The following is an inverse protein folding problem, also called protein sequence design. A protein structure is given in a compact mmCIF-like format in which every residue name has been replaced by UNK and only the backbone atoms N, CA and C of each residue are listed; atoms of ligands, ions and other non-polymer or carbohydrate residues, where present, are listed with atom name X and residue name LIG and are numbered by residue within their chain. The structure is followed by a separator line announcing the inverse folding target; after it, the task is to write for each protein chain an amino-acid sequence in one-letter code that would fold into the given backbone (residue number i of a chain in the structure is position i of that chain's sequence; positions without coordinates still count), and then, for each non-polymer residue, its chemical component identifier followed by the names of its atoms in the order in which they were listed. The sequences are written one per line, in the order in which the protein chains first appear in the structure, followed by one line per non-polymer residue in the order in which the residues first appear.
data_IF_897462411140
#
_entry.id   IF_897462411140
#
_cell.length_a   1.000
_cell.length_b   1.000
_cell.length_c   1.000
_cell.angle_alpha   90.00
_cell.angle_beta   90.00
_cell.angle_gamma   90.00
#
_symmetry.space_group_name_H-M   'P 1'
#
loop_
_entity.id
_entity.type
_entity.pdbx_description
1 polymer ?
#
# COMPACT_ATOMS: atom_id res chain seq x y z
N UNK A 1 12.79 0.10 10.21
CA UNK A 1 13.16 -1.70 10.05
C UNK A 1 11.74 -2.46 9.81
N UNK A 2 11.65 -3.24 9.40
CA UNK A 2 10.32 -4.16 9.12
C UNK A 2 9.98 -5.89 8.97
N UNK A 3 9.28 -6.49 9.64
CA UNK A 3 9.53 -7.92 9.58
C UNK A 3 8.64 -8.98 8.63
N UNK A 4 8.69 -9.35 7.72
CA UNK A 4 8.28 -10.67 7.41
C UNK A 4 8.11 -11.89 7.73
N UNK A 5 7.03 -12.79 7.49
CA UNK A 5 6.95 -14.54 7.92
C UNK A 5 6.42 -14.96 6.88
N UNK A 6 7.32 -15.84 6.66
CA UNK A 6 7.79 -16.88 5.46
C UNK A 6 7.30 -18.42 6.23
N UNK A 7 6.36 -19.01 6.33
CA UNK A 7 6.10 -20.36 6.80
C UNK A 7 6.99 -20.83 8.15
N UNK A 8 6.77 -19.31 9.12
CA UNK A 8 7.82 -19.60 10.79
C UNK A 8 9.22 -18.85 10.07
N UNK A 9 9.69 -19.14 9.16
CA UNK A 9 10.94 -18.11 8.72
C UNK A 9 10.66 -16.63 8.92
N UNK A 10 11.71 -16.00 9.04
CA UNK A 10 11.69 -14.45 8.99
C UNK A 10 12.61 -13.84 8.57
N UNK A 11 12.37 -12.58 7.73
CA UNK A 11 13.07 -11.85 7.16
C UNK A 11 13.26 -10.20 7.57
N UNK A 12 13.65 -9.81 7.99
CA UNK A 12 14.25 -8.62 8.18
C UNK A 12 14.13 -7.47 7.09
N UNK A 13 13.66 -6.67 7.28
CA UNK A 13 14.17 -5.20 6.57
C UNK A 13 14.44 -4.36 6.79
N UNK A 14 15.83 -3.38 6.50
CA UNK A 14 15.90 -2.35 6.99
C UNK A 14 15.85 -1.47 5.57
N UNK A 15 15.94 -0.41 5.19
CA UNK A 15 15.56 0.82 4.20
C UNK A 15 15.49 1.91 4.68
N UNK A 16 16.73 3.07 4.26
CA UNK A 16 16.67 4.17 4.19
C UNK A 16 16.46 4.73 2.79
N UNK A 17 15.58 5.91 3.01
CA UNK A 17 14.40 6.57 1.78
C UNK A 17 14.84 8.07 2.34
N UNK A 18 15.16 8.81 0.82
CA UNK A 18 15.08 9.78 0.63
C UNK A 18 14.02 10.34 0.92
N UNK A 19 13.47 11.19 2.04
CA UNK A 19 11.99 12.06 1.87
C UNK A 19 11.89 13.24 0.87
N UNK A 20 13.24 13.77 0.22
CA UNK A 20 13.10 14.60 -1.37
C UNK A 20 12.11 13.99 -1.95
N UNK A 21 12.58 13.17 -2.79
CA UNK A 21 11.65 12.28 -3.69
C UNK A 21 11.33 11.12 -3.75
N UNK A 22 11.43 10.46 -2.55
CA UNK A 22 11.11 9.11 -1.61
C UNK A 22 11.54 7.74 -2.54
N UNK A 23 12.79 7.86 -2.88
CA UNK A 23 13.51 6.75 -3.77
C UNK A 23 13.79 6.24 -1.90
N UNK A 24 13.64 4.76 -1.98
CA UNK A 24 14.65 4.11 -1.01
C UNK A 24 15.90 3.72 -1.84
N UNK A 25 17.11 4.81 -1.38
CA UNK A 25 18.32 4.70 -2.03
C UNK A 25 19.32 3.75 -0.92
N UNK A 26 19.05 3.37 -0.14
CA UNK A 26 19.97 1.70 0.19
C UNK A 26 18.38 0.92 1.25
N UNK A 27 18.94 -0.66 0.84
CA UNK A 27 18.46 -1.60 1.48
C UNK A 27 19.10 -2.76 1.97
N UNK A 28 18.82 -3.31 3.24
CA UNK A 28 19.37 -4.52 3.66
C UNK A 28 18.60 -5.55 4.14
N UNK A 29 18.85 -7.01 3.72
CA UNK A 29 17.55 -7.84 4.72
C UNK A 29 19.16 -8.48 5.71
N UNK A 30 18.28 -9.22 6.57
CA UNK A 30 18.69 -10.24 7.16
C UNK A 30 17.34 -11.45 7.90
N UNK A 31 18.27 -12.72 8.03
CA UNK A 31 17.52 -13.60 8.60
C UNK A 31 17.02 -13.34 9.69
N UNK A 32 17.90 -12.33 10.87
CA UNK A 32 17.71 -12.21 12.24
C UNK A 32 17.68 -10.16 12.32
N UNK A 33 17.82 -9.87 13.50
CA UNK A 33 17.55 -8.32 13.59
C UNK A 33 19.02 -7.85 13.87
N UNK A 34 19.73 -8.43 13.67
CA UNK A 34 21.53 -7.82 13.74
C UNK A 34 22.09 -6.21 13.17
N UNK A 35 22.59 -5.85 14.33
CA UNK A 35 23.01 -4.33 14.14
C UNK A 35 23.81 -4.43 12.94
N UNK A 36 24.57 -5.31 12.12
CA UNK A 36 25.11 -5.13 11.15
C UNK A 36 24.32 -4.89 9.86
N UNK A 37 23.10 -5.43 9.76
CA UNK A 37 21.93 -5.22 8.38
C UNK A 37 21.67 -3.74 8.96
N UNK A 38 21.75 -3.14 9.76
CA UNK A 38 21.41 -1.32 9.95
C UNK A 38 22.70 -0.46 9.29
N UNK A 39 24.01 -0.93 10.00
CA UNK A 39 24.52 -0.01 10.11
C UNK A 39 25.39 -0.56 8.50
N UNK A 40 25.34 -1.41 7.96
CA UNK A 40 25.89 -1.80 6.59
C UNK A 40 24.75 -0.92 5.73
N UNK A 41 23.28 -0.65 5.77
CA UNK A 41 22.67 0.19 4.75
C UNK A 41 22.81 1.33 5.19
N UNK A 42 23.06 2.04 6.78
CA UNK A 42 22.85 3.42 6.81
C UNK A 42 24.51 3.71 5.86
N UNK A 43 25.60 2.75 5.85
CA UNK A 43 27.05 3.11 5.17
C UNK A 43 26.37 3.17 3.67
N UNK A 44 26.03 2.44 2.99
CA UNK A 44 25.51 2.11 1.72
C UNK A 44 24.62 3.49 1.40
N UNK A 45 23.84 4.25 2.44
CA UNK A 45 23.26 5.37 2.13
C UNK A 45 23.71 6.26 2.02
N UNK A 46 25.08 6.64 2.76
CA UNK A 46 25.73 7.52 3.13
C UNK A 46 26.99 7.79 2.18
N UNK A 47 27.53 6.35 1.43
CA UNK A 47 28.04 6.75 0.37
C UNK A 47 27.64 7.01 -1.10
N UNK A 48 26.31 7.26 -0.70
CA UNK A 48 25.77 7.80 -1.97
C UNK A 48 25.30 8.69 -1.85
N UNK A 49 25.66 9.69 -1.16
CA UNK A 49 25.63 11.17 -0.51
C UNK A 49 26.86 12.78 -1.04
N UNK A 50 26.31 13.22 -1.93
CA UNK A 50 27.55 13.69 -2.37
C UNK A 50 28.29 15.02 -1.21
N UNK A 51 27.19 15.15 -0.52
CA UNK A 51 27.51 16.45 0.86
C UNK A 51 26.37 16.03 1.89
N UNK A 52 27.23 15.76 2.73
CA UNK A 52 26.83 15.16 4.70
C UNK A 52 26.51 16.92 4.97
N UNK A 53 26.66 17.62 4.77
CA UNK A 53 26.56 19.04 5.61
C UNK A 53 25.12 19.40 5.72
N UNK A 54 24.27 19.48 6.73
CA UNK A 54 23.71 19.62 7.25
C UNK A 54 22.76 18.53 6.92
N UNK A 55 22.84 16.93 6.73
CA UNK A 55 22.09 15.59 6.64
C UNK A 55 21.35 15.65 7.83
N UNK A 56 20.33 15.14 7.70
CA UNK A 56 19.39 14.73 8.75
C UNK A 56 18.88 13.18 8.62
N UNK A 57 19.51 12.28 9.33
CA UNK A 57 18.76 10.74 9.36
C UNK A 57 17.82 10.31 10.39
N UNK A 58 16.83 10.59 9.93
CA UNK A 58 15.52 10.59 10.75
C UNK A 58 15.24 8.86 10.98
N UNK A 59 14.93 8.33 12.20
CA UNK A 59 14.79 7.27 12.64
C UNK A 59 13.71 6.90 13.68
N UNK A 60 12.84 5.97 14.44
CA UNK A 60 12.48 5.59 15.38
C UNK A 60 13.19 5.15 16.43
N UNK A 61 12.93 4.96 17.63
CA UNK A 61 13.43 4.99 18.97
C UNK A 61 13.76 3.39 19.40
N UNK A 62 13.96 2.65 18.03
CA UNK A 62 15.12 1.17 18.32
C UNK A 62 16.08 1.06 18.51
N UNK A 63 16.05 0.19 19.23
CA UNK A 63 17.79 -0.46 20.10
C UNK A 63 19.12 -0.02 19.38
N UNK A 64 18.72 -0.58 17.64
CA UNK A 64 19.78 -0.54 16.86
C UNK A 64 20.29 0.97 16.80
N UNK A 65 19.39 2.02 16.44
CA UNK A 65 19.63 3.12 16.29
C UNK A 65 19.97 3.89 17.63
N UNK A 66 19.71 3.45 18.90
CA UNK A 66 20.36 4.15 20.05
C UNK A 66 21.77 3.79 19.92
N UNK A 67 22.16 2.76 19.31
CA UNK A 67 23.99 2.07 19.57
C UNK A 67 25.22 3.08 19.59
N UNK A 68 25.98 3.11 20.74
CA UNK A 68 27.28 3.93 20.45
C UNK A 68 27.48 3.59 18.99
N UNK A 69 27.96 2.73 18.54
CA UNK A 69 28.42 2.44 16.94
C UNK A 69 27.54 2.83 16.37
N UNK A 70 26.32 3.13 15.78
CA UNK A 70 25.56 3.43 14.99
C UNK A 70 25.45 5.44 15.36
N UNK A 71 25.49 5.52 16.12
CA UNK A 71 26.33 7.02 16.31
C UNK A 71 27.60 7.88 16.31
N UNK A 72 28.58 6.96 16.35
CA UNK A 72 29.94 6.93 15.34
C UNK A 72 30.04 6.91 13.72
N UNK A 73 29.38 6.51 13.30
CA UNK A 73 29.29 6.09 11.76
C UNK A 73 28.25 7.35 11.53
N UNK A 74 27.20 8.16 12.10
CA UNK A 74 26.43 9.64 11.91
C UNK A 74 27.43 10.20 11.87
N UNK A 75 27.72 10.69 13.23
CA UNK A 75 29.41 11.59 13.87
C UNK A 75 30.65 11.94 12.54
N UNK A 76 31.13 10.52 12.02
CA UNK A 76 32.08 10.22 11.61
C UNK A 76 31.82 11.33 9.97
N UNK A 77 30.53 11.34 9.46
CA UNK A 77 29.79 11.35 8.78
C UNK A 77 29.40 13.20 8.65
N UNK A 78 29.39 13.63 10.00
CA UNK A 78 28.98 14.61 10.15
C UNK A 78 27.19 14.98 9.80
N UNK A 79 26.90 13.93 10.01
CA UNK A 79 25.25 13.55 9.56
C UNK A 79 24.24 13.81 11.50
N UNK A 80 23.38 14.69 11.10
CA UNK A 80 22.90 14.82 12.42
C UNK A 80 21.51 13.31 12.53
N UNK A 81 21.55 13.43 13.48
CA UNK A 81 20.61 12.14 14.08
C UNK A 81 19.20 12.66 14.66
N UNK A 82 18.18 12.27 14.24
CA UNK A 82 16.70 13.11 14.21
C UNK A 82 15.98 11.46 14.99
N UNK A 83 15.63 11.36 16.26
CA UNK A 83 14.88 10.68 16.62
C UNK A 83 13.38 11.30 17.09
N UNK A 84 12.02 10.36 16.42
CA UNK A 84 10.99 10.58 16.57
C UNK A 84 10.44 10.36 17.95
N UNK A 85 10.16 11.56 18.70
CA UNK A 85 9.52 11.71 20.03
C UNK A 85 8.88 11.02 20.01
N UNK A 86 8.76 10.54 21.05
CA UNK A 86 7.07 9.44 22.18
C UNK A 86 5.68 9.60 21.37
N UNK A 87 4.92 9.38 20.49
CA UNK A 87 3.99 9.81 19.93
C UNK A 87 3.76 10.95 18.79
N UNK A 88 5.34 11.41 18.29
CA UNK A 88 5.32 12.27 17.05
C UNK A 88 5.39 11.19 16.30
N UNK A 89 4.29 10.68 15.09
CA UNK A 89 4.50 9.66 13.79
C UNK A 89 5.14 10.44 12.93
N UNK A 90 4.78 11.41 12.79
CA UNK A 90 5.36 12.02 11.42
C UNK A 90 6.75 11.79 11.02
N UNK A 91 7.94 11.92 11.37
CA UNK A 91 8.77 11.50 10.98
C UNK A 91 9.36 10.16 10.83
N UNK A 92 8.89 8.74 11.18
CA UNK A 92 8.48 7.90 10.75
C UNK A 92 7.93 7.30 9.58
N UNK A 93 6.50 8.26 9.26
CA UNK A 93 5.41 7.65 8.68
C UNK A 93 5.42 7.61 7.42
N UNK A 94 7.06 8.09 6.67
CA UNK A 94 7.05 8.23 5.31
C UNK A 94 7.79 6.74 4.96
N UNK A 95 8.75 6.07 6.01
CA UNK A 95 8.94 4.77 5.61
C UNK A 95 7.92 3.91 6.31
N UNK A 96 7.65 4.18 7.02
CA UNK A 96 6.57 2.76 7.41
C UNK A 96 5.31 2.75 6.36
N UNK A 97 4.96 4.01 5.57
CA UNK A 97 4.06 3.91 4.76
C UNK A 97 4.80 2.63 3.39
N UNK A 98 6.01 3.49 3.41
CA UNK A 98 6.23 2.61 2.37
C UNK A 98 6.49 1.40 2.49
N UNK A 99 6.38 0.61 3.88
CA UNK A 99 6.63 -0.63 4.42
C UNK A 99 5.82 -1.64 4.57
N UNK A 100 3.93 -0.60 4.94
CA UNK A 100 2.81 -1.07 4.29
C UNK A 100 2.58 -1.46 3.49
N UNK A 101 2.71 -0.47 2.24
CA UNK A 101 2.66 -0.63 0.70
C UNK A 101 3.40 -1.88 0.28
N UNK A 102 4.70 -2.05 0.55
CA UNK A 102 5.14 -3.45 0.10
C UNK A 102 4.75 -4.22 1.02
N UNK A 103 4.40 -4.40 1.95
CA UNK A 103 3.68 -5.69 2.07
C UNK A 103 2.27 -5.52 1.61
N UNK A 104 1.55 -4.93 1.04
CA UNK A 104 0.04 -5.40 1.07
C UNK A 104 0.26 -4.81 -0.84
N UNK A 105 0.88 -4.46 -1.68
CA UNK A 105 1.04 -4.90 -3.28
C UNK A 105 2.07 -6.03 -3.18
N UNK A 106 3.10 -6.75 -2.55
CA UNK A 106 4.01 -7.85 -3.15
C UNK A 106 3.36 -8.83 -2.32
N UNK A 107 3.88 -8.65 -0.84
CA UNK A 107 3.52 -10.01 0.35
C UNK A 107 2.47 -10.26 0.21
N UNK A 108 1.44 -9.54 0.48
CA UNK A 108 0.27 -10.47 0.56
C UNK A 108 -0.84 -11.10 -0.42
N UNK A 109 0.10 -10.40 -1.71
CA UNK A 109 -0.48 -10.43 -3.00
C UNK A 109 0.08 -11.82 -3.39
N UNK A 110 0.99 -12.03 -3.72
CA UNK A 110 1.75 -12.68 -4.19
C UNK A 110 2.49 -14.50 -3.66
N UNK A 111 2.06 -13.58 -2.12
CA UNK A 111 2.37 -15.01 -0.88
C UNK A 111 3.42 -15.78 -1.38
N UNK A 112 4.73 -15.12 -1.36
CA UNK A 112 5.71 -16.08 -1.34
C UNK A 112 6.01 -17.10 -0.38
N UNK A 113 6.79 -18.22 -1.06
CA UNK A 113 6.54 -19.82 -0.85
C UNK A 113 7.73 -20.04 0.22
N UNK A 114 8.89 -19.12 0.15
CA UNK A 114 10.13 -19.60 0.81
C UNK A 114 11.01 -18.41 1.16
N UNK A 115 11.70 -17.96 1.72
CA UNK A 115 12.63 -17.24 2.29
C UNK A 115 13.56 -16.11 1.23
N UNK A 116 14.40 -17.23 0.34
CA UNK A 116 14.50 -16.92 -1.39
C UNK A 116 13.95 -16.46 -2.17
N UNK A 117 12.53 -16.55 -2.39
CA UNK A 117 11.81 -16.19 -3.44
C UNK A 117 11.29 -14.82 -2.68
N UNK A 118 10.94 -14.84 -1.05
CA UNK A 118 10.86 -13.10 -0.67
C UNK A 118 11.58 -12.06 -0.93
N UNK A 119 13.27 -12.63 -0.53
CA UNK A 119 14.56 -12.23 -0.65
C UNK A 119 14.43 -11.25 -2.36
N UNK A 120 14.26 -12.39 -2.92
CA UNK A 120 14.32 -12.10 -4.51
C UNK A 120 12.88 -10.38 -5.33
N UNK A 121 12.11 -10.92 -4.70
CA UNK A 121 10.84 -10.03 -4.82
C UNK A 121 10.88 -9.10 -4.37
N UNK A 122 11.58 -8.64 -2.75
CA UNK A 122 11.44 -7.35 -2.09
C UNK A 122 12.86 -6.80 -2.81
N UNK A 123 13.58 -7.26 -3.89
CA UNK A 123 14.69 -7.20 -4.51
C UNK A 123 13.89 -6.09 -6.18
N UNK A 124 13.06 -7.18 -6.75
CA UNK A 124 12.55 -6.53 -7.86
C UNK A 124 11.32 -5.79 -7.45
N UNK A 125 11.05 -5.67 -5.67
CA UNK A 125 9.88 -4.56 -5.51
C UNK A 125 10.37 -3.14 -5.46
N UNK A 126 11.60 -3.03 -5.19
CA UNK A 126 12.44 -2.22 -4.62
C UNK A 126 12.43 -1.25 -6.16
N UNK A 127 13.15 -1.98 -6.65
CA UNK A 127 13.55 -1.46 -8.38
C UNK A 127 12.40 -1.08 -9.27
N UNK A 128 11.20 -1.89 -8.63
CA UNK A 128 10.11 -1.09 -9.69
C UNK A 128 9.52 0.32 -8.93
N UNK A 129 9.76 0.05 -7.60
CA UNK A 129 9.10 1.60 -6.82
C UNK A 129 9.92 2.43 -6.98
N UNK A 130 11.53 2.52 -7.26
CA UNK A 130 12.01 3.85 -7.80
C UNK A 130 12.55 4.15 -9.18
N UNK A 131 11.99 3.10 -10.15
CA UNK A 131 12.54 3.38 -11.47
C UNK A 131 11.28 2.86 -11.92
N UNK A 132 10.32 1.86 -11.81
CA UNK A 132 9.57 1.77 -12.84
C UNK A 132 7.97 2.51 -12.32
N UNK A 133 7.52 2.52 -10.84
CA UNK A 133 6.11 3.11 -10.88
C UNK A 133 5.77 4.44 -11.57
N UNK A 134 6.93 5.46 -11.49
CA UNK A 134 6.46 6.56 -11.90
C UNK A 134 6.34 6.55 -13.42
N UNK A 135 7.13 5.74 -14.05
CA UNK A 135 6.94 5.67 -15.81
C UNK A 135 5.73 4.85 -15.96
N UNK A 136 4.93 3.69 -15.06
CA UNK A 136 3.61 3.40 -15.39
C UNK A 136 2.71 4.30 -14.83
N UNK A 137 2.73 5.08 -14.36
CA UNK A 137 1.68 6.25 -13.99
C UNK A 137 1.24 6.83 -15.09
N UNK A 138 2.60 7.61 -15.38
CA UNK A 138 2.29 8.30 -16.32
C UNK A 138 1.63 7.35 -17.79
N UNK A 139 2.24 6.24 -18.08
CA UNK A 139 1.52 5.77 -19.26
C UNK A 139 0.24 5.51 -18.78
N UNK A 140 -0.17 5.00 -17.92
CA UNK A 140 -1.78 4.85 -17.19
C UNK A 140 -2.49 5.81 -17.37
N UNK A 141 -2.07 7.30 -17.34
CA UNK A 141 -2.54 8.62 -17.48
C UNK A 141 -2.32 8.36 -19.06
N UNK A 142 -1.82 8.30 -20.11
CA UNK A 142 -1.64 8.92 -21.30
C UNK A 142 -2.57 7.91 -22.13
N UNK A 143 -2.66 6.44 -21.53
CA UNK A 143 -3.61 5.34 -22.33
C UNK A 143 -4.89 5.59 -22.21
N UNK A 144 -5.39 6.05 -20.87
CA UNK A 144 -6.40 6.52 -20.07
C UNK A 144 -7.00 7.76 -20.21
N UNK A 145 -6.30 8.65 -20.54
CA UNK A 145 -6.93 10.72 -20.91
C UNK A 145 -8.55 10.33 -20.83
N UNK A 146 -8.42 9.89 -22.46
CA UNK A 146 -9.99 9.86 -22.62
C UNK A 146 -11.16 9.07 -22.33
N UNK A 147 -10.43 8.59 -20.94
CA UNK A 147 -11.64 7.27 -20.84
C UNK A 147 -12.49 7.96 -19.41
N UNK A 148 -13.80 8.32 -19.43
CA UNK A 148 -14.75 8.76 -18.73
C UNK A 148 -14.37 8.08 -17.42
N UNK A 149 -14.42 7.32 -17.23
CA UNK A 149 -14.11 6.11 -15.74
C UNK A 149 -13.82 6.09 -14.98
N UNK A 150 -11.95 6.37 -15.80
CA UNK A 150 -10.75 6.60 -15.19
C UNK A 150 -10.73 7.74 -14.98
N UNK A 151 -11.39 9.02 -15.27
CA UNK A 151 -11.16 10.41 -15.02
C UNK A 151 -11.67 10.93 -13.87
N UNK A 152 -13.48 9.82 -13.39
CA UNK A 152 -14.36 9.30 -12.79
C UNK A 152 -13.63 9.46 -11.06
N UNK A 153 -12.65 8.29 -11.86
CA UNK A 153 -12.12 7.44 -10.61
C UNK A 153 -10.94 8.17 -10.03
N UNK A 154 -10.16 9.27 -10.86
CA UNK A 154 -9.01 10.15 -10.34
C UNK A 154 -9.44 11.22 -9.67
N UNK A 155 -11.10 11.62 -10.17
CA UNK A 155 -11.83 12.48 -8.67
C UNK A 155 -11.89 12.02 -7.61
N UNK A 156 -11.17 10.61 -7.32
CA UNK A 156 -11.84 10.57 -5.49
C UNK A 156 -10.28 10.94 -5.24
N UNK A 157 -10.53 12.06 -3.68
CA UNK A 157 -9.40 12.26 -3.03
C UNK A 157 -8.61 10.00 -3.50
N UNK A 158 -6.91 10.47 -2.92
CA UNK A 158 -6.38 8.90 -2.45
C UNK A 158 -6.56 7.41 -4.21
N UNK A 159 -7.39 8.20 -4.99
CA UNK A 159 -6.92 7.52 -6.39
C UNK A 159 -5.78 8.05 -7.18
N UNK A 160 -5.08 7.29 -7.46
CA UNK A 160 -4.24 7.83 -8.43
C UNK A 160 -4.25 7.04 -9.48
N UNK A 161 -3.23 7.11 -10.82
CA UNK A 161 -3.04 6.64 -12.18
C UNK A 161 -3.10 4.83 -11.87
N UNK A 162 -2.64 4.63 -10.89
CA UNK A 162 -2.03 3.12 -10.78
C UNK A 162 -3.52 2.58 -10.34
N UNK A 163 -4.04 3.10 -9.33
CA UNK A 163 -4.84 2.25 -8.53
C UNK A 163 -6.72 2.29 -9.43
N UNK A 164 -6.42 3.85 -10.04
CA UNK A 164 -7.26 3.91 -11.17
C UNK A 164 -7.52 2.58 -12.08
N UNK A 165 -5.94 2.85 -12.93
CA UNK A 165 -6.24 1.17 -13.95
C UNK A 165 -6.28 0.20 -13.23
N UNK A 166 -5.73 -0.16 -12.06
CA UNK A 166 -5.94 -1.49 -11.26
C UNK A 166 -7.51 -2.01 -11.30
N UNK A 167 -8.43 -0.53 -10.64
CA UNK A 167 -9.88 -0.58 -10.55
C UNK A 167 -10.73 -1.28 -11.96
N UNK A 168 -10.24 -0.21 -13.24
CA UNK A 168 -11.18 -0.90 -14.67
C UNK A 168 -10.48 -1.92 -14.69
N UNK A 169 -9.33 -2.39 -15.06
CA UNK A 169 -9.13 -3.72 -15.40
C UNK A 169 -9.43 -4.87 -14.72
N UNK A 170 -9.38 -4.89 -12.94
CA UNK A 170 -10.05 -6.14 -12.23
C UNK A 170 -11.46 -6.06 -12.75
N UNK A 171 -12.12 -5.05 -12.28
CA UNK A 171 -14.01 -4.50 -11.99
C UNK A 171 -14.54 -4.99 -13.98
N UNK A 172 -13.54 -4.39 -14.42
CA UNK A 172 -14.33 -4.29 -15.96
C UNK A 172 -15.49 -3.08 -15.87
N UNK A 173 -16.32 -3.13 -16.48
CA UNK A 173 -17.61 -2.45 -16.23
C UNK A 173 -18.10 -2.36 -15.27
N UNK A 174 -17.88 -1.38 -14.40
CA UNK A 174 -18.97 -1.50 -12.97
C UNK A 174 -20.44 -1.26 -12.90
N UNK A 175 -20.65 -0.77 -14.02
CA UNK A 175 -22.41 -0.70 -14.27
C UNK A 175 -23.20 -2.42 -14.49
N UNK A 176 -22.03 -3.61 -14.46
CA UNK A 176 -22.36 -4.77 -14.34
C UNK A 176 -22.89 -5.15 -13.03
N UNK A 177 -23.03 -4.68 -11.86
CA UNK A 177 -23.09 -4.54 -10.83
C UNK A 177 -24.77 -3.63 -10.56
N UNK A 178 -25.96 -4.88 -10.33
CA UNK A 178 -26.73 -3.46 -9.99
C UNK A 178 -27.23 -2.99 -8.98
N UNK A 179 -26.65 -3.43 -7.84
CA UNK A 179 -26.30 -2.88 -6.83
C UNK A 179 -25.00 -2.48 -6.15
N UNK A 180 -24.57 -1.45 -5.43
CA UNK A 180 -23.30 -1.03 -5.27
C UNK A 180 -23.06 -2.44 -4.11
N UNK A 181 -23.93 -3.19 -2.95
CA UNK A 181 -23.45 -4.42 -1.92
C UNK A 181 -22.76 -5.25 -3.16
N UNK A 182 -23.99 -5.70 -4.47
CA UNK A 182 -22.71 -6.65 -5.06
C UNK A 182 -21.18 -6.19 -5.65
N UNK A 183 -20.98 -4.90 -5.76
CA UNK A 183 -19.59 -4.41 -6.01
C UNK A 183 -18.80 -4.78 -4.80
N UNK A 184 -19.24 -4.72 -3.72
CA UNK A 184 -18.59 -4.63 -2.11
C UNK A 184 -18.08 -6.24 -1.91
N UNK A 185 -19.46 -7.21 -2.25
CA UNK A 185 -18.87 -8.49 -2.46
C UNK A 185 -17.90 -8.81 -3.33
N UNK A 186 -18.35 -8.58 -4.26
CA UNK A 186 -17.02 -8.57 -5.65
C UNK A 186 -15.39 -8.35 -5.15
N UNK A 187 -15.32 -7.03 -4.72
CA UNK A 187 -13.70 -6.67 -3.85
C UNK A 187 -14.05 -7.38 -2.76
N UNK A 188 -14.53 -7.92 -2.42
CA UNK A 188 -14.71 -9.01 -0.65
C UNK A 188 -14.79 -7.78 0.71
N UNK A 189 -15.39 -6.83 0.25
CA UNK A 189 -15.76 -6.11 1.63
C UNK A 189 -16.97 -6.35 2.52
N UNK A 190 -17.75 -7.38 1.52
CA UNK A 190 -18.96 -7.84 2.52
C UNK A 190 -17.78 -8.82 3.94
N UNK A 191 -18.37 -9.07 5.05
CA UNK A 191 -18.32 -9.50 5.88
C UNK A 191 -18.87 -10.88 5.57
N UNK A 192 -17.83 -11.87 5.64
CA UNK A 192 -18.50 -13.23 5.55
C UNK A 192 -19.28 -13.74 6.97
N UNK A 193 -20.62 -13.95 7.27
CA UNK A 193 -20.86 -14.52 8.66
C UNK A 193 -20.24 -15.95 8.65
N UNK A 194 -19.37 -16.35 9.36
CA UNK A 194 -19.05 -17.93 10.01
C UNK A 194 -20.31 -18.09 10.55
N UNK A 195 -21.37 -18.77 10.33
CA UNK A 195 -22.16 -19.81 11.04
C UNK A 195 -22.19 -21.32 10.77
N UNK A 196 -21.74 -21.85 11.45
CA UNK A 196 -22.14 -23.37 12.03
C UNK A 196 -23.57 -23.15 12.82
N UNK A 197 -24.55 -23.97 13.28
CA UNK A 197 -25.81 -24.19 14.10
C UNK A 197 -25.48 -24.11 15.15
N UNK A 198 -24.53 -24.15 15.67
CA UNK A 198 -24.20 -24.07 16.94
C UNK A 198 -23.06 -22.73 17.94
N UNK A 199 -22.73 -22.44 16.30
CA UNK A 199 -21.28 -21.51 17.18
C UNK A 199 -21.57 -20.00 15.89
N UNK A 200 -21.56 -18.67 16.88
CA UNK A 200 -21.53 -17.47 16.42
C UNK A 200 -20.12 -17.18 16.16
N UNK A 201 -19.02 -17.42 15.23
CA UNK A 201 -18.10 -17.20 15.16
C UNK A 201 -17.60 -15.28 15.15
N UNK A 202 -16.43 -14.55 14.78
CA UNK A 202 -16.36 -13.66 14.62
C UNK A 202 -16.93 -13.15 13.05
N UNK A 203 -17.17 -12.04 12.48
CA UNK A 203 -17.58 -12.02 11.23
C UNK A 203 -15.73 -11.82 10.81
N UNK A 204 -15.58 -11.79 9.25
CA UNK A 204 -14.55 -11.84 9.25
C UNK A 204 -14.59 -11.07 7.36
N UNK A 205 -13.38 -11.04 6.50
CA UNK A 205 -13.44 -10.53 5.30
C UNK A 205 -13.47 -11.42 4.74
N UNK A 206 -14.65 -11.97 4.06
CA UNK A 206 -14.48 -12.98 2.78
C UNK A 206 -13.21 -12.86 2.02
N UNK A 207 -12.62 -14.41 2.08
CA UNK A 207 -11.43 -14.85 1.16
C UNK A 207 -11.87 -14.96 -0.16
N UNK A 208 -13.21 -14.98 -0.59
CA UNK A 208 -13.47 -15.30 -2.22
C UNK A 208 -13.43 -14.22 -2.81
N UNK A 209 -13.69 -13.06 -2.54
CA UNK A 209 -13.73 -11.43 -3.09
C UNK A 209 -12.23 -11.37 -3.71
N UNK A 210 -12.77 -10.38 -5.00
CA UNK A 210 -11.04 -9.95 -6.05
C UNK A 210 -9.89 -9.23 -4.63
N UNK A 211 -8.87 -9.90 -4.99
CA UNK A 211 -7.85 -8.91 -3.71
C UNK A 211 -7.26 -8.15 -3.64
N UNK A 212 -7.40 -7.91 -5.87
CA UNK A 212 -6.29 -7.18 -6.01
C UNK A 212 -7.05 -5.70 -5.97
N UNK A 213 -8.66 -5.53 -6.06
CA UNK A 213 -9.48 -4.51 -6.10
C UNK A 213 -9.72 -4.18 -4.68
N UNK A 214 -9.70 -4.70 -3.60
CA UNK A 214 -9.47 -5.15 -2.49
C UNK A 214 -8.18 -4.14 -1.75
N UNK A 215 -7.39 -4.57 -2.28
CA UNK A 215 -5.90 -4.00 -2.37
C UNK A 215 -6.06 -2.64 -3.21
N UNK A 216 -6.43 -2.39 -3.96
CA UNK A 216 -6.59 -1.17 -4.50
C UNK A 216 -7.43 -0.10 -3.73
N UNK A 217 -8.37 -0.40 -3.40
CA UNK A 217 -9.49 0.33 -2.33
C UNK A 217 -8.34 0.67 -0.70
N UNK A 218 -7.87 -0.06 -0.34
CA UNK A 218 -7.10 -0.20 0.59
C UNK A 218 -5.85 0.96 0.52
N UNK A 219 -5.10 0.50 -0.68
CA UNK A 219 -4.29 1.90 -1.10
C UNK A 219 -5.01 3.22 -1.19
N UNK A 220 -5.99 3.33 -2.00
CA UNK A 220 -6.46 4.53 -2.14
C UNK A 220 -7.13 5.25 -0.38
N UNK A 221 -7.46 4.27 -0.01
CA UNK A 221 -7.68 4.84 1.23
C UNK A 221 -6.38 5.12 2.47
N UNK A 222 -5.04 4.70 2.35
CA UNK A 222 -4.39 4.97 3.15
C UNK A 222 -3.71 6.57 2.57
N UNK A 223 -4.07 6.86 1.21
CA UNK A 223 -3.35 7.98 0.63
C UNK A 223 -4.93 9.10 0.83
N UNK A 224 -5.96 8.70 0.65
CA UNK A 224 -7.12 9.95 0.61
C UNK A 224 -6.96 10.42 2.56
N UNK A 225 -6.61 9.18 3.84
CA UNK A 225 -6.40 9.90 4.88
C UNK A 225 -5.45 10.93 5.25
N UNK A 226 -4.41 10.74 4.26
CA UNK A 226 -3.17 11.49 4.37
C UNK A 226 -3.61 13.32 3.62
N UNK A 227 -4.51 13.24 2.88
CA UNK A 227 -5.26 14.59 2.22
C UNK A 227 -5.94 15.09 3.31
N UNK A 228 -5.85 16.25 3.39
CA UNK A 228 -6.09 17.08 5.08
C UNK A 228 -7.37 17.37 4.76
N UNK A 229 -8.26 17.51 4.04
CA UNK A 229 -9.92 18.18 3.94
C UNK A 229 -10.57 17.26 2.94
N UNK A 230 -10.57 16.07 3.50
CA UNK A 230 -11.89 15.16 2.61
C UNK A 230 -12.83 14.20 3.38
N UNK A 231 -14.05 13.84 3.26
CA UNK A 231 -15.10 13.28 3.79
C UNK A 231 -14.51 11.58 3.97
N UNK A 232 -13.21 11.06 3.53
CA UNK A 232 -12.87 10.03 4.19
C UNK A 232 -12.27 9.97 4.77
N UNK A 233 -10.86 11.13 5.39
CA UNK A 233 -10.30 11.40 6.61
C UNK A 233 -11.34 11.99 7.13
N UNK A 234 -12.29 12.56 7.67
CA UNK A 234 -13.32 12.67 8.70
C UNK A 234 -13.99 11.28 9.20
N UNK A 235 -14.50 10.47 8.27
CA UNK A 235 -14.90 9.28 8.23
C UNK A 235 -13.66 8.34 9.38
N UNK A 236 -12.58 8.27 9.03
CA UNK A 236 -11.37 7.60 9.56
C UNK A 236 -11.53 8.18 11.19
N UNK A 237 -11.25 9.50 10.88
CA UNK A 237 -10.77 10.61 12.25
C UNK A 237 -12.51 9.96 13.06
N UNK A 238 -13.66 9.81 13.13
CA UNK A 238 -14.78 9.89 13.68
C UNK A 238 -14.85 8.07 14.10
N UNK A 239 -13.52 7.52 13.61
CA UNK A 239 -13.85 5.92 13.61
C UNK A 239 -12.76 5.63 14.68
N UNK A 240 -11.81 6.43 14.86
CA UNK A 240 -10.49 6.50 15.71
C UNK A 240 -11.20 7.37 16.92
N UNK A 241 -11.57 7.75 17.05
CA UNK A 241 -11.93 8.94 18.12
C UNK A 241 -12.42 8.16 19.21
N UNK A 242 -12.81 6.90 20.07
CA UNK A 242 -12.71 6.56 21.30
C UNK A 242 -11.44 6.07 21.96
N UNK A 243 -10.44 5.45 20.20
CA UNK A 243 -9.33 5.32 20.98
C UNK A 243 -7.91 5.28 19.45
N UNK A 244 -7.90 6.24 19.61
CA UNK A 244 -6.81 7.15 18.80
C UNK A 244 -5.37 6.13 18.36
N UNK A 245 -5.04 5.31 19.66
CA UNK A 245 -3.68 4.81 19.75
C UNK A 245 -4.13 3.62 19.60
N UNK A 246 -5.26 2.82 19.43
CA UNK A 246 -5.38 1.62 19.34
C UNK A 246 -4.82 0.79 17.83
N UNK A 247 -3.97 -0.13 17.47
CA UNK A 247 -3.75 -0.62 16.19
C UNK A 247 -4.72 -0.79 15.43
N UNK A 248 -5.66 -2.17 16.05
CA UNK A 248 -6.46 -3.08 15.63
C UNK A 248 -7.79 -2.05 15.30
N UNK A 249 -8.10 -1.16 15.87
CA UNK A 249 -8.92 0.43 15.69
C UNK A 249 -8.54 0.66 14.41
N UNK A 250 -7.54 1.40 13.99
CA UNK A 250 -6.93 1.98 13.15
C UNK A 250 -6.97 0.64 11.77
N UNK A 251 -6.86 -0.04 12.28
CA UNK A 251 -6.91 -0.83 10.52
C UNK A 251 -7.99 -1.29 10.39
N UNK A 252 -9.18 -1.07 11.88
CA UNK A 252 -10.33 -1.48 11.20
C UNK A 252 -11.48 -0.40 10.22
N UNK A 253 -10.76 0.92 11.10
CA UNK A 253 -11.21 2.22 10.16
C UNK A 253 -11.07 2.16 9.03
N UNK A 254 -9.29 2.14 8.13
CA UNK A 254 -8.90 1.64 6.50
C UNK A 254 -9.80 1.01 6.39
N UNK A 255 -10.19 -0.14 6.64
CA UNK A 255 -10.87 -1.57 5.86
C UNK A 255 -12.68 -0.49 5.74
N UNK A 256 -12.91 0.23 6.53
CA UNK A 256 -14.31 0.54 7.02
C UNK A 256 -13.96 2.40 5.56
N UNK A 257 -12.64 2.53 5.57
CA UNK A 257 -13.09 3.87 4.51
C UNK A 257 -12.62 2.99 3.53
N UNK A 258 -11.78 2.26 3.29
CA UNK A 258 -11.86 1.59 1.46
C UNK A 258 -13.14 0.87 0.87
N UNK A 259 -13.94 0.19 2.14
CA UNK A 259 -15.46 -0.04 1.81
C UNK A 259 -16.30 1.21 1.05
N UNK A 260 -16.09 2.11 2.15
CA UNK A 260 -16.31 3.18 1.18
C UNK A 260 -16.57 4.01 0.23
N UNK A 261 -15.25 3.99 -0.02
CA UNK A 261 -14.66 4.21 -1.92
C UNK A 261 -15.14 3.50 -2.31
N UNK A 262 -15.21 1.92 -2.47
CA UNK A 262 -15.51 1.25 -3.37
C UNK A 262 -17.28 1.44 -3.82
N UNK A 263 -17.54 1.85 -2.70
CA UNK A 263 -19.28 2.36 -2.69
C UNK A 263 -19.46 3.46 -3.65
N UNK A 264 -17.97 4.74 -3.25
CA UNK A 264 -18.17 6.32 -4.13
C UNK A 264 -17.91 5.61 -5.67
N UNK A 265 -16.88 4.85 -6.20
CA UNK A 265 -16.15 4.51 -6.99
C UNK A 265 -17.18 3.97 -7.78
N UNK A 266 -18.40 2.65 -7.21
CA UNK A 266 -19.28 2.50 -7.90
C UNK A 266 -20.39 3.63 -8.33
N UNK A 267 -20.89 4.24 -7.11
CA UNK A 267 -21.62 5.46 -7.24
C UNK A 267 -21.62 6.41 -8.69
N UNK A 268 -20.13 6.92 -8.69
CA UNK A 268 -20.18 7.79 -9.52
C UNK A 268 -19.83 7.10 -10.87
N UNK A 269 -19.30 6.11 -11.51
CA UNK A 269 -19.47 5.40 -12.29
C UNK A 269 -20.78 5.12 -12.92
N UNK A 270 -21.34 4.38 -12.00
CA UNK A 270 -23.21 4.33 -12.39
C UNK A 270 -23.79 5.48 -12.78
N UNK A 271 -23.86 6.77 -12.29
CA UNK A 271 -24.70 7.88 -12.12
C UNK A 271 -24.70 8.34 -13.89
N UNK A 272 -23.18 8.24 -14.61
CA UNK A 272 -23.18 8.81 -15.64
C UNK A 272 -23.64 7.48 -16.88
N UNK A 273 -24.55 7.93 -17.68
CA UNK A 273 -24.65 7.07 -18.54
C UNK A 273 -23.90 7.53 -19.50
N UNK A 274 -22.81 7.15 -20.01
CA UNK A 274 -21.86 7.34 -21.20
C UNK A 274 -21.98 6.05 -22.15
N UNK A 275 -22.26 6.57 -23.39
CA UNK A 275 -22.96 5.61 -24.84
C UNK A 275 -22.24 4.23 -24.47
N UNK A 276 -23.39 3.33 -24.47
CA UNK A 276 -23.25 1.99 -24.81
C UNK A 276 -22.30 1.73 -25.91
N UNK A 277 -20.64 0.99 -24.94
CA UNK A 277 -20.39 0.23 -26.21
C UNK A 277 -20.66 -1.00 -26.06
N UNK A 278 -20.45 -1.57 -27.06
CA UNK A 278 -21.48 -2.91 -27.47
C UNK A 278 -20.05 -4.12 -26.93
N UNK A 279 -20.81 -5.48 -26.00
CA UNK A 279 -20.35 -6.38 -25.29
C UNK A 279 -19.17 -7.14 -26.69
N UNK A 280 -18.48 -7.38 -25.72
CA UNK A 280 -17.13 -8.12 -26.49
C UNK A 280 -18.40 -9.69 -27.55
N UNK A 281 -18.28 -9.76 -28.55
CA UNK A 281 -18.79 -10.94 -29.32
C UNK A 281 -18.36 -12.42 -28.31
N UNK A 282 -19.24 -12.84 -27.84
CA UNK A 282 -17.94 -14.51 -27.32
C UNK A 282 -18.49 -15.09 -28.34
N UNK A 283 -17.10 -15.15 -29.38
CA UNK A 283 -17.28 -15.92 -30.61
C UNK A 283 -17.17 -17.91 -30.02
N UNK A 284 -18.94 -17.98 -30.45
CA UNK A 284 -19.40 -19.80 -30.17
C UNK A 284 -19.61 -19.94 -31.70
N UNK A 285 -18.57 -20.24 -32.33
CA UNK A 285 -19.13 -21.40 -34.13
C UNK A 285 -17.87 -22.36 -34.54
N UNK A 286 -17.81 -22.64 -34.47
CA UNK A 286 -16.87 -24.10 -35.93
C UNK A 286 -17.49 -23.67 -37.09
N UNK A 287 -16.42 -23.59 -37.64
CA UNK A 287 -16.70 -23.79 -39.41
C UNK A 287 -15.10 -24.00 -40.17
N UNK A 288 -15.73 -25.15 -40.69
CA UNK A 288 -14.66 -25.24 -42.01
C UNK A 288 -15.63 -24.68 -43.00
N UNK A 289 -15.08 -24.15 -44.43
CA UNK A 289 -13.41 -24.78 -45.05
C UNK A 289 -12.90 -23.63 -45.14
#
# INVERSE_FOLDING_TARGET
MTEFNVRGHKLYLSACMDLYNREIVAYRMARRPVFEMVSSMLEAALSRTSCAAGLIVHSDQGWHYKMQPYRAILASHGVKQSMSRKGNCFDNAAIESYFGTLKAEYFHLDKPDSIDALEAGVHDYVHYYNHERNQLEQQAQDLLANDADYNNLMSLPGVGPITALTILAEAGNLRRFGHHRQFLKFCGFDLAKSQSGVHRGREQLSKRGNARLRLAFWLAAVEAIRIRENSFREKYDRYVSCNPKDPDLKRKALKAVAAKMARMAYGIIKKLKSPRFPEPVRSRGWGTV
#
